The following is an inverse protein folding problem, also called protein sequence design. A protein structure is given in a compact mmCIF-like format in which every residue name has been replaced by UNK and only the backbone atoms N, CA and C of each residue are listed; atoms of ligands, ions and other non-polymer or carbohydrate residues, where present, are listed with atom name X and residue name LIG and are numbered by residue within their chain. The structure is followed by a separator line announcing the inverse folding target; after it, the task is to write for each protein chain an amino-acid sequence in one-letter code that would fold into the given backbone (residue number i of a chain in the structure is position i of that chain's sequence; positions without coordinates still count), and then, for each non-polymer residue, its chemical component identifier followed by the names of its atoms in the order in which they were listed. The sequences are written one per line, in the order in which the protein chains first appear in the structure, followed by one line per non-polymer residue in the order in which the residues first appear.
data_IF_622949906489
#
_entry.id   IF_622949906489
#
_cell.length_a   1.000
_cell.length_b   1.000
_cell.length_c   1.000
_cell.angle_alpha   90.00
_cell.angle_beta   90.00
_cell.angle_gamma   90.00
#
_symmetry.space_group_name_H-M   'P 1'
#
loop_
_entity.id
_entity.type
_entity.pdbx_description
1 polymer ?
#
# COMPACT_ATOMS: atom_id res chain seq x y z
N UNK A 1 9.11 13.54 12.52
CA UNK A 1 8.33 13.44 11.59
C UNK A 1 7.49 11.79 12.55
N UNK A 2 7.00 11.45 12.56
CA UNK A 2 5.61 10.50 13.31
C UNK A 2 5.69 9.12 12.13
N UNK A 3 5.93 8.01 12.28
CA UNK A 3 5.81 6.71 11.02
C UNK A 3 4.40 6.87 11.13
N UNK A 4 3.48 7.16 10.23
CA UNK A 4 2.22 6.45 10.13
C UNK A 4 1.79 5.66 9.14
N UNK A 5 3.00 5.27 8.04
CA UNK A 5 2.94 4.25 7.41
C UNK A 5 3.92 3.55 7.13
N UNK A 6 4.59 2.49 6.97
CA UNK A 6 5.40 1.52 6.75
C UNK A 6 5.02 0.59 5.23
N UNK A 7 6.41 -0.04 4.97
CA UNK A 7 6.37 -0.95 3.77
C UNK A 7 8.00 -1.82 4.09
N UNK A 8 7.65 -2.47 4.16
CA UNK A 8 9.23 -3.52 4.38
C UNK A 8 8.82 -4.69 2.99
N UNK A 9 10.57 -4.80 2.38
CA UNK A 9 10.00 -5.79 1.13
C UNK A 9 11.35 -6.74 1.49
N UNK A 10 10.26 -8.18 1.66
CA UNK A 10 11.58 -8.82 2.12
C UNK A 10 12.08 -9.46 0.70
N UNK A 11 13.50 -10.18 0.68
CA UNK A 11 14.07 -10.26 -0.96
C UNK A 11 14.37 -12.01 -0.33
N UNK A 12 14.24 -12.87 -1.03
CA UNK A 12 14.36 -14.41 -1.35
C UNK A 12 15.45 -14.55 -2.39
N UNK A 13 17.08 -14.46 -2.62
CA UNK A 13 17.28 -15.48 -4.24
C UNK A 13 17.41 -13.96 -5.24
N UNK A 14 17.52 -12.67 -4.69
CA UNK A 14 17.11 -11.80 -5.51
C UNK A 14 16.14 -11.31 -6.16
N UNK A 15 14.44 -12.35 -6.11
CA UNK A 15 13.43 -11.81 -5.94
C UNK A 15 12.73 -11.31 -4.88
N UNK A 16 11.97 -10.51 -4.99
CA UNK A 16 10.24 -10.50 -3.57
C UNK A 16 9.64 -11.57 -3.13
N UNK A 17 10.44 -11.82 -1.93
CA UNK A 17 9.42 -13.23 -1.35
C UNK A 17 7.83 -12.52 -0.78
N UNK A 18 7.86 -11.69 -0.23
CA UNK A 18 7.17 -11.00 0.85
C UNK A 18 7.29 -9.45 1.26
N UNK A 19 5.81 -8.89 1.33
CA UNK A 19 6.06 -7.64 2.29
C UNK A 19 5.47 -7.05 3.00
N UNK A 20 5.77 -6.61 4.08
CA UNK A 20 5.13 -6.18 5.25
C UNK A 20 4.27 -4.79 4.94
N UNK A 21 2.92 -4.84 5.26
CA UNK A 21 2.37 -3.56 4.70
C UNK A 21 1.42 -3.04 6.21
N UNK A 22 2.01 -1.60 6.12
CA UNK A 22 0.82 -1.15 7.29
C UNK A 22 0.72 0.49 6.36
N UNK A 23 -0.80 0.70 6.54
CA UNK A 23 -1.01 2.15 5.68
C UNK A 23 -2.54 2.42 5.95
N UNK A 24 -3.24 3.73 6.00
CA UNK A 24 -4.04 4.27 6.03
C UNK A 24 -4.89 3.71 5.03
N UNK A 25 -6.39 3.42 4.71
CA UNK A 25 -7.23 2.67 3.70
C UNK A 25 -8.96 3.68 4.15
N UNK A 26 -9.16 4.16 3.05
CA UNK A 26 -10.40 4.23 3.05
C UNK A 26 -11.65 3.89 2.49
N UNK A 27 -13.08 4.02 3.15
CA UNK A 27 -14.02 2.78 2.60
C UNK A 27 -15.29 3.56 2.40
N UNK A 28 -15.52 3.11 0.93
CA UNK A 28 -16.98 4.08 0.92
C UNK A 28 -17.65 3.56 -0.03
N UNK A 29 -19.44 3.08 0.36
CA UNK A 29 -20.39 2.41 -0.67
C UNK A 29 -20.73 3.50 -2.06
N UNK A 30 -20.22 2.61 -3.10
CA UNK A 30 -20.74 3.61 -4.27
C UNK A 30 -22.22 3.27 -4.79
N UNK A 31 -22.55 4.03 -5.71
CA UNK A 31 -23.95 4.23 -6.27
C UNK A 31 -24.69 2.66 -6.77
N UNK A 32 -23.30 1.63 -7.22
CA UNK A 32 -24.03 0.71 -7.50
C UNK A 32 -23.91 -0.65 -6.83
N UNK A 33 -23.90 -0.28 -5.37
CA UNK A 33 -24.14 -1.40 -3.95
C UNK A 33 -22.57 -2.35 -4.26
N UNK A 34 -21.54 -1.63 -4.72
CA UNK A 34 -20.06 -1.86 -4.24
C UNK A 34 -19.04 -1.12 -3.12
N UNK A 35 -18.49 -1.82 -2.17
CA UNK A 35 -17.39 -0.76 -1.78
C UNK A 35 -16.41 -0.93 -2.01
N UNK A 36 -16.52 0.63 -2.48
CA UNK A 36 -14.54 1.08 -2.92
C UNK A 36 -14.15 1.83 -1.87
N UNK A 37 -12.93 0.96 -2.00
CA UNK A 37 -11.53 0.90 -0.99
C UNK A 37 -10.42 2.04 -1.51
N UNK A 38 -10.35 2.75 -1.14
CA UNK A 38 -9.65 3.82 -1.74
C UNK A 38 -7.43 3.38 -0.79
N UNK A 39 -7.02 3.50 -1.37
CA UNK A 39 -5.43 3.18 -0.62
C UNK A 39 -4.50 4.51 -0.87
N UNK A 40 -4.81 5.46 -0.31
CA UNK A 40 -4.34 6.79 -0.55
C UNK A 40 -2.70 7.03 -0.91
N UNK A 41 -2.15 6.24 -0.30
CA UNK A 41 -0.57 6.57 -0.17
C UNK A 41 -0.02 6.05 -1.27
N UNK A 42 -1.05 4.57 -1.92
CA UNK A 42 -0.65 4.28 -3.23
C UNK A 42 -1.43 4.72 -4.70
N UNK A 43 -2.20 5.78 -4.42
CA UNK A 43 -2.53 6.29 -5.20
C UNK A 43 -3.76 5.51 -6.31
N UNK A 44 -4.38 4.41 -5.52
CA UNK A 44 -5.31 3.67 -6.32
C UNK A 44 -6.53 3.46 -5.35
N UNK A 45 -7.27 2.89 -5.99
CA UNK A 45 -8.76 2.78 -6.23
C UNK A 45 -9.60 1.44 -6.26
N UNK A 46 -9.44 0.39 -5.44
CA UNK A 46 -9.96 -0.93 -5.57
C UNK A 46 -11.56 -1.16 -5.10
N UNK A 47 -12.21 -2.33 -5.65
CA UNK A 47 -13.69 -2.80 -5.21
C UNK A 47 -14.05 -3.92 -4.59
N UNK A 48 -14.80 -4.20 -3.85
CA UNK A 48 -15.26 -5.36 -2.94
C UNK A 48 -16.46 -5.54 -3.18
N UNK A 49 -16.88 -6.59 -2.87
CA UNK A 49 -18.83 -6.32 -2.67
C UNK A 49 -19.11 -5.91 -1.11
N UNK A 50 -18.13 -6.41 -0.37
CA UNK A 50 -18.52 -6.20 1.03
C UNK A 50 -17.35 -5.57 1.99
N UNK A 51 -17.36 -5.62 3.32
CA UNK A 51 -16.19 -5.43 4.33
C UNK A 51 -15.64 -6.40 4.72
N UNK A 52 -15.75 -7.97 4.18
CA UNK A 52 -14.78 -9.41 3.71
C UNK A 52 -14.32 -9.73 2.62
N UNK A 53 -14.66 -8.99 1.61
CA UNK A 53 -13.86 -8.87 0.70
C UNK A 53 -12.72 -7.64 0.91
N UNK A 54 -13.68 -7.12 1.14
CA UNK A 54 -12.24 -5.84 0.68
C UNK A 54 -11.00 -5.78 1.48
N UNK A 55 -10.68 -6.71 2.42
CA UNK A 55 -9.50 -7.36 3.02
C UNK A 55 -8.60 -8.07 1.45
N UNK A 56 -9.02 -8.92 0.75
CA UNK A 56 -8.38 -9.22 -0.39
C UNK A 56 -8.55 -8.62 -1.51
N UNK A 57 -9.23 -7.94 -2.06
CA UNK A 57 -9.62 -6.87 -2.63
C UNK A 57 -7.64 -5.56 -2.25
N UNK A 58 -7.80 -5.67 -1.08
CA UNK A 58 -6.70 -4.80 -0.74
C UNK A 58 -5.61 -5.45 -1.36
N UNK A 59 -5.05 -6.83 -1.16
CA UNK A 59 -3.91 -7.76 -0.66
C UNK A 59 -3.52 -7.55 -2.47
N UNK A 60 -4.72 -8.04 -3.49
CA UNK A 60 -4.69 -7.93 -4.87
C UNK A 60 -4.24 -6.69 -5.59
N UNK A 61 -5.03 -5.76 -5.00
CA UNK A 61 -4.42 -3.95 -5.43
C UNK A 61 -3.04 -4.35 -5.19
N UNK A 62 -2.56 -4.12 -4.11
CA UNK A 62 -1.27 -3.90 -3.44
C UNK A 62 0.09 -4.95 -4.33
N UNK A 63 -0.53 -6.83 -4.65
CA UNK A 63 0.17 -7.37 -4.84
C UNK A 63 0.09 -6.88 -6.34
N UNK A 64 -0.60 -6.76 -6.96
CA UNK A 64 -0.86 -6.05 -8.29
C UNK A 64 0.29 -4.86 -8.75
N UNK A 65 0.13 -4.13 -8.04
CA UNK A 65 1.12 -2.52 -7.86
C UNK A 65 2.68 -3.00 -7.53
N UNK A 66 2.96 -4.00 -7.11
CA UNK A 66 4.19 -4.48 -6.30
C UNK A 66 4.98 -5.19 -7.95
N UNK A 67 3.61 -6.06 -8.45
CA UNK A 67 3.99 -6.91 -9.64
C UNK A 67 4.65 -6.40 -10.94
N UNK A 68 3.41 -5.32 -11.20
CA UNK A 68 3.97 -4.14 -12.26
C UNK A 68 5.04 -3.16 -11.98
N UNK A 69 5.15 -2.76 -10.82
CA UNK A 69 6.20 -1.85 -10.66
C UNK A 69 7.52 -3.09 -10.88
N UNK A 70 7.85 -4.16 -10.53
CA UNK A 70 8.95 -4.92 -10.62
C UNK A 70 9.04 -5.35 -11.95
N UNK A 71 8.13 -5.51 -12.85
CA UNK A 71 7.78 -6.18 -14.32
C UNK A 71 8.42 -5.40 -15.22
N UNK A 72 7.19 -4.24 -14.90
CA UNK A 72 7.18 -3.12 -16.01
C UNK A 72 7.83 -1.81 -15.73
N UNK A 73 7.90 -1.50 -14.40
CA UNK A 73 8.34 0.08 -13.91
C UNK A 73 9.94 -0.13 -13.80
N UNK A 74 10.19 0.68 -13.05
CA UNK A 74 11.45 0.81 -12.48
C UNK A 74 12.13 0.31 -11.14
N UNK A 75 11.14 -0.92 -10.76
CA UNK A 75 11.36 -1.56 -9.20
C UNK A 75 10.57 -0.60 -8.31
N UNK A 76 9.94 -1.56 -7.15
CA UNK A 76 8.91 -1.24 -6.47
C UNK A 76 9.44 -0.06 -5.40
N UNK A 77 10.58 0.24 -5.24
CA UNK A 77 11.27 0.90 -4.57
C UNK A 77 11.04 2.38 -4.79
N UNK A 78 11.50 2.25 -6.08
CA UNK A 78 11.89 3.87 -7.00
C UNK A 78 9.90 4.32 -7.32
N UNK A 79 9.12 3.46 -7.27
CA UNK A 79 7.53 3.47 -7.53
C UNK A 79 7.24 4.16 -6.54
N UNK A 80 7.13 3.59 -5.62
CA UNK A 80 7.20 4.61 -4.00
C UNK A 80 7.65 5.59 -3.39
N UNK A 81 9.02 5.15 -3.85
CA UNK A 81 10.13 6.86 -3.97
C UNK A 81 8.86 8.39 -4.39
N UNK A 82 8.96 7.92 -5.72
CA UNK A 82 7.73 8.91 -6.35
C UNK A 82 6.75 9.11 -6.37
N UNK A 83 5.70 8.05 -5.47
CA UNK A 83 4.34 8.61 -4.40
C UNK A 83 4.67 9.14 -3.26
N UNK A 84 6.37 9.45 -2.63
CA UNK A 84 6.77 10.11 -1.32
C UNK A 84 6.98 9.31 -0.84
N UNK A 85 6.94 8.25 -0.48
CA UNK A 85 7.50 7.07 0.45
C UNK A 85 9.31 7.50 0.67
N UNK A 86 9.49 7.09 1.85
CA UNK A 86 11.10 7.40 2.18
C UNK A 86 11.87 6.18 2.63
N UNK A 87 13.67 6.03 2.28
CA UNK A 87 13.60 4.93 2.40
C UNK A 87 14.48 5.18 3.74
N UNK A 88 13.87 4.17 4.77
CA UNK A 88 14.20 4.03 6.36
C UNK A 88 15.24 3.34 6.72
N UNK A 89 15.32 2.38 5.76
CA UNK A 89 16.42 1.52 6.07
C UNK A 89 16.91 0.68 4.58
N UNK A 90 17.50 -0.34 4.53
CA UNK A 90 18.33 -1.29 3.23
C UNK A 90 16.66 -2.07 2.39
N UNK A 91 15.83 -2.07 3.71
CA UNK A 91 14.61 -2.84 3.00
C UNK A 91 13.42 -2.19 3.54
N UNK A 92 13.48 -1.20 4.50
CA UNK A 92 12.18 -0.40 4.60
C UNK A 92 11.65 0.43 4.16
N UNK A 93 10.78 0.95 3.56
CA UNK A 93 10.61 2.42 3.36
C UNK A 93 9.13 2.65 4.56
N UNK A 94 8.87 4.09 4.62
CA UNK A 94 7.75 4.99 5.43
C UNK A 94 7.49 6.08 4.79
N UNK A 95 6.29 6.29 4.81
CA UNK A 95 5.31 7.43 5.11
C UNK A 95 5.22 8.18 6.15
N UNK A 96 6.00 9.41 6.18
CA UNK A 96 5.65 10.65 7.61
C UNK A 96 5.58 11.53 6.58
N UNK A 97 4.87 12.35 7.59
CA UNK A 97 4.55 13.91 7.50
C UNK A 97 4.72 14.68 8.50
N UNK A 98 5.36 16.31 7.91
CA UNK A 98 5.61 16.98 8.97
C UNK A 98 4.10 17.54 8.91
N UNK A 99 3.50 17.93 10.64
CA UNK A 99 2.73 18.44 10.63
C UNK A 99 1.89 19.92 10.00
N UNK A 100 2.10 20.07 8.79
CA UNK A 100 1.81 21.32 7.92
C UNK A 100 1.11 20.12 6.88
N UNK A 101 0.98 19.44 6.63
CA UNK A 101 -0.01 19.04 6.08
C UNK A 101 -1.24 18.59 6.09
N UNK A 102 -2.25 19.36 6.18
CA UNK A 102 -3.26 19.21 6.20
C UNK A 102 -4.17 17.98 5.38
N UNK A 103 -3.84 17.59 4.22
CA UNK A 103 -4.17 16.47 3.64
C UNK A 103 -3.66 15.06 3.98
N UNK A 104 -2.44 15.06 4.40
CA UNK A 104 -1.75 13.41 4.73
C UNK A 104 -2.15 13.51 6.69
N UNK A 105 -2.47 14.66 7.32
CA UNK A 105 -2.93 14.79 8.83
C UNK A 105 -4.88 14.04 8.77
N UNK A 106 -5.03 14.35 7.40
CA UNK A 106 -6.83 13.47 7.54
C UNK A 106 -6.71 12.19 7.17
N UNK A 107 -6.06 12.08 5.72
CA UNK A 107 -5.54 10.85 5.52
C UNK A 107 -5.01 9.68 6.48
N UNK A 108 -4.24 10.17 7.55
CA UNK A 108 -4.26 9.31 9.02
C UNK A 108 -5.02 9.51 10.04
N UNK A 109 -5.85 10.66 10.31
CA UNK A 109 -7.03 10.57 11.05
C UNK A 109 -8.35 9.94 10.42
N UNK A 110 -8.55 9.66 9.58
CA UNK A 110 -9.69 9.14 9.38
C UNK A 110 -9.56 7.86 8.54
N UNK A 111 -8.70 7.46 7.96
CA UNK A 111 -8.15 6.00 8.21
C UNK A 111 -8.69 5.11 8.90
N UNK A 112 -9.13 3.88 8.61
CA UNK A 112 -9.03 2.43 8.85
C UNK A 112 -7.28 2.24 8.65
N UNK A 113 -6.89 1.50 9.03
CA UNK A 113 -5.24 1.17 8.82
C UNK A 113 -5.45 -0.27 8.77
N UNK A 114 -4.92 -0.79 7.23
CA UNK A 114 -4.81 -2.15 6.71
C UNK A 114 -3.45 -2.28 6.99
N UNK A 115 -3.32 -3.47 7.58
CA UNK A 115 -1.79 -4.24 7.91
C UNK A 115 -1.55 -5.57 7.96
N UNK A 116 -0.80 -5.61 6.93
CA UNK A 116 -0.35 -7.12 6.66
C UNK A 116 1.11 -7.35 6.63
N UNK A 117 1.34 -8.46 7.72
CA UNK A 117 2.84 -8.43 8.23
C UNK A 117 3.95 -9.36 7.15
N UNK A 118 2.87 -10.29 6.47
CA UNK A 118 3.88 -11.15 5.16
C UNK A 118 2.50 -11.37 4.31
N UNK A 119 2.36 -9.97 3.52
CA UNK A 119 1.92 -10.15 2.01
C UNK A 119 2.56 -11.04 0.81
N UNK A 120 2.53 -12.09 0.57
CA UNK A 120 3.17 -13.39 -0.21
C UNK A 120 3.16 -12.20 -1.55
N UNK A 121 4.16 -12.67 -2.52
CA UNK A 121 4.04 -11.78 -4.07
C UNK A 121 4.71 -13.26 -4.55
N UNK A 122 3.23 -13.82 -5.53
CA UNK A 122 4.02 -14.68 -6.58
C UNK A 122 3.61 -13.90 -7.41
N UNK A 123 5.85 -13.66 -7.97
CA UNK A 123 6.10 -13.22 -9.02
C UNK A 123 5.89 -14.45 -10.07
N UNK A 124 5.08 -14.93 -10.95
CA UNK A 124 4.99 -15.88 -11.77
C UNK A 124 6.53 -16.03 -12.72
N UNK A 125 7.34 -16.64 -13.12
CA UNK A 125 8.34 -16.46 -13.83
C UNK A 125 8.26 -16.28 -15.38
#
# INVERSE_FOLDING_TARGET
MTTEASITITKHEGSIAFISVRMPIWTKWNAFGNLSVIIPLLGFETFAKDEKDAEHAIEEAIISFCVVAERFGQGITKELQALGWRIAGEDNLEYGFDYTDAVLENIFKMGKHYENPHLKLELAA
#
